data_IF_986888622017
#
_entry.id   IF_986888622017
#
_cell.length_a   1.000
_cell.length_b   1.000
_cell.length_c   1.000
_cell.angle_alpha   90.00
_cell.angle_beta   90.00
_cell.angle_gamma   90.00
#
_symmetry.space_group_name_H-M   'P 1'
#
loop_
_entity.id
_entity.type
_entity.pdbx_description
1 polymer ?
#
# COMPACT_ATOMS: atom_id res chain seq x y z
N UNK A 1 24.96 12.39 -11.47
CA UNK A 1 23.42 13.08 -11.78
C UNK A 1 23.19 14.16 -11.92
N UNK A 2 22.40 14.38 -12.77
CA UNK A 2 22.07 16.26 -12.73
C UNK A 2 20.95 16.03 -12.26
N UNK A 3 20.76 17.26 -11.79
CA UNK A 3 19.69 17.57 -10.13
C UNK A 3 18.65 18.04 -11.21
N UNK A 4 17.70 17.82 -11.06
CA UNK A 4 16.36 19.08 -12.08
C UNK A 4 16.41 20.41 -10.74
N UNK A 5 16.67 21.17 -11.23
CA UNK A 5 17.08 22.30 -10.44
C UNK A 5 15.96 22.85 -10.29
N UNK A 6 14.56 22.37 -10.58
CA UNK A 6 13.32 22.96 -9.74
C UNK A 6 12.39 22.24 -9.90
N UNK A 7 12.68 21.14 -8.49
CA UNK A 7 11.43 20.73 -8.36
C UNK A 7 10.39 21.14 -7.69
N UNK A 8 9.01 21.41 -7.98
CA UNK A 8 7.99 22.17 -7.67
C UNK A 8 7.53 21.18 -6.42
N UNK A 9 7.24 19.41 -7.21
CA UNK A 9 7.15 18.41 -6.52
C UNK A 9 8.15 18.21 -5.26
N UNK A 10 7.58 18.10 -3.92
CA UNK A 10 8.81 18.08 -2.57
C UNK A 10 7.67 16.49 -2.58
N UNK A 11 7.20 15.56 -2.70
CA UNK A 11 6.82 14.50 -2.38
C UNK A 11 5.22 14.10 -3.18
N UNK A 12 5.75 12.56 -3.55
CA UNK A 12 4.51 11.72 -4.30
C UNK A 12 3.40 11.31 -2.86
N UNK A 13 2.04 11.77 -3.28
CA UNK A 13 1.54 10.66 -1.98
C UNK A 13 0.27 9.39 -3.13
N UNK A 14 0.61 8.68 -2.94
CA UNK A 14 -0.73 7.67 -3.79
C UNK A 14 -1.20 6.60 -2.39
N UNK A 15 -2.60 7.43 -2.75
CA UNK A 15 -3.36 6.53 -2.12
C UNK A 15 -4.24 5.32 -2.42
N UNK A 16 -4.39 4.06 -1.96
CA UNK A 16 -5.15 2.46 -1.95
C UNK A 16 -4.06 1.92 -3.09
N UNK A 17 -2.81 1.94 -2.97
CA UNK A 17 -1.31 1.81 -3.27
C UNK A 17 -1.56 0.45 -3.48
N UNK A 18 -2.48 -0.44 -2.73
CA UNK A 18 -2.32 -2.21 -3.01
C UNK A 18 -3.12 -2.45 -4.89
N UNK A 19 -3.77 -1.06 -5.59
CA UNK A 19 -4.00 -1.63 -6.86
C UNK A 19 -2.90 -1.06 -8.08
N UNK A 20 -2.09 -0.76 -7.42
CA UNK A 20 -0.96 -0.81 -8.46
C UNK A 20 -0.31 -1.94 -8.62
N UNK A 21 0.09 -1.78 -10.60
CA UNK A 21 1.04 -3.14 -10.93
C UNK A 21 2.41 -2.58 -10.48
N UNK A 22 2.81 -4.16 -10.76
CA UNK A 22 4.41 -4.19 -10.05
C UNK A 22 5.24 -3.15 -11.06
N UNK A 23 4.69 -2.54 -12.48
CA UNK A 23 5.13 -1.77 -13.30
C UNK A 23 5.41 -0.31 -12.48
N UNK A 24 3.76 0.10 -12.26
CA UNK A 24 3.79 1.14 -11.68
C UNK A 24 4.22 1.20 -10.02
N UNK A 25 4.03 0.56 -9.36
CA UNK A 25 5.41 0.06 -8.13
C UNK A 25 6.80 0.46 -8.69
N UNK A 26 7.28 0.22 -9.56
CA UNK A 26 8.54 0.01 -9.91
C UNK A 26 9.15 1.50 -10.35
N UNK A 27 8.02 2.24 -11.07
CA UNK A 27 7.63 3.31 -11.46
C UNK A 27 7.82 4.42 -10.35
N UNK A 28 7.35 4.11 -8.90
CA UNK A 28 7.53 4.86 -7.91
C UNK A 28 9.11 4.61 -6.98
N UNK A 29 9.62 3.80 -7.26
CA UNK A 29 11.35 3.37 -7.24
C UNK A 29 12.34 3.77 -8.07
N UNK A 30 11.49 4.59 -8.92
CA UNK A 30 12.09 5.20 -9.55
C UNK A 30 12.41 6.78 -9.61
N UNK A 31 11.17 7.07 -9.11
CA UNK A 31 11.42 8.72 -8.74
C UNK A 31 11.52 8.87 -7.37
N UNK A 32 12.13 7.90 -6.34
CA UNK A 32 12.70 8.01 -5.37
C UNK A 32 14.14 8.20 -5.91
N UNK A 33 14.62 6.91 -6.43
CA UNK A 33 16.26 6.42 -6.71
C UNK A 33 16.86 7.87 -7.67
N UNK A 34 15.99 8.40 -8.53
CA UNK A 34 16.61 9.31 -9.92
C UNK A 34 16.05 10.55 -9.97
N UNK A 35 15.09 10.85 -8.95
CA UNK A 35 14.32 12.39 -8.87
C UNK A 35 14.60 12.77 -7.18
N UNK A 36 15.16 11.95 -6.74
CA UNK A 36 15.06 12.23 -5.12
C UNK A 36 14.09 12.83 -4.54
N UNK A 37 12.98 12.38 -5.17
CA UNK A 37 11.91 12.57 -4.78
C UNK A 37 10.90 11.60 -3.65
N UNK A 38 10.81 11.96 -2.49
CA UNK A 38 9.93 11.06 -1.55
C UNK A 38 8.42 10.40 -1.96
N UNK A 39 8.16 9.16 -2.16
CA UNK A 39 6.98 8.36 -1.94
C UNK A 39 6.56 7.87 -1.01
N UNK A 40 5.34 8.76 -0.75
CA UNK A 40 4.44 7.64 0.20
C UNK A 40 3.09 7.11 -0.18
N UNK A 41 3.42 5.38 0.14
CA UNK A 41 2.36 4.87 -0.53
C UNK A 41 1.44 4.19 0.81
N UNK A 42 0.04 4.45 0.67
CA UNK A 42 -0.95 3.87 1.74
C UNK A 42 -1.30 2.95 0.86
N UNK A 43 -2.13 1.99 1.80
CA UNK A 43 -2.88 0.81 1.39
C UNK A 43 -3.26 -0.62 2.35
N UNK A 44 -4.02 -1.42 1.66
CA UNK A 44 -4.50 -2.22 2.70
C UNK A 44 -2.95 -3.70 1.77
N UNK A 45 -2.82 -4.58 2.67
CA UNK A 45 -1.60 -5.55 2.70
C UNK A 45 -2.54 -7.05 1.82
N UNK A 46 -3.55 -7.09 2.07
CA UNK A 46 -4.55 -8.06 1.51
C UNK A 46 -5.90 -7.99 2.08
N UNK A 47 -6.65 -8.55 1.16
CA UNK A 47 -8.29 -8.43 0.53
C UNK A 47 -8.72 -9.23 1.48
N UNK A 48 -10.26 -9.92 1.89
CA UNK A 48 -10.60 -9.96 2.61
C UNK A 48 -10.47 -11.40 2.84
N UNK A 49 -10.06 -12.03 1.63
CA UNK A 49 -9.75 -13.63 1.93
C UNK A 49 -8.16 -14.02 2.73
N UNK A 50 -7.49 -12.46 3.02
CA UNK A 50 -6.00 -12.85 3.61
C UNK A 50 -5.11 -12.92 2.12
N UNK A 51 -5.41 -13.04 0.90
CA UNK A 51 -4.85 -13.19 -0.11
C UNK A 51 -3.98 -11.75 -0.43
N UNK A 52 -2.84 -11.74 -0.92
CA UNK A 52 -2.51 -10.16 -0.99
C UNK A 52 -2.26 -9.76 -2.48
N UNK A 53 -2.90 -8.38 -2.17
CA UNK A 53 -2.24 -7.52 -3.76
C UNK A 53 -1.33 -7.09 -4.22
N UNK A 54 -1.52 -7.39 -5.58
CA UNK A 54 -0.46 -7.44 -6.27
C UNK A 54 0.79 -6.48 -6.20
N UNK A 55 -0.19 -5.16 -5.86
CA UNK A 55 0.59 -3.82 -5.45
C UNK A 55 1.52 -3.94 -4.16
N UNK A 56 0.64 -4.66 -3.28
CA UNK A 56 1.25 -4.58 -2.04
C UNK A 56 2.17 -5.37 -1.53
N UNK A 57 2.36 -6.76 -2.89
CA UNK A 57 3.30 -7.63 -3.07
C UNK A 57 5.08 -6.66 -3.29
N UNK A 58 4.52 -5.94 -3.88
CA UNK A 58 5.56 -5.43 -4.24
C UNK A 58 5.77 -4.20 -3.55
N UNK A 59 5.53 -3.51 -3.07
CA UNK A 59 5.14 -2.39 -2.27
C UNK A 59 6.21 -2.77 -0.87
N UNK A 60 5.92 -3.97 -0.55
CA UNK A 60 6.22 -4.21 0.80
C UNK A 60 7.53 -5.20 0.64
N UNK A 61 7.97 -5.60 -0.41
CA UNK A 61 9.10 -5.97 -0.95
C UNK A 61 10.36 -4.86 -1.28
N UNK A 62 9.79 -3.81 -2.09
CA UNK A 62 11.19 -2.92 -2.84
C UNK A 62 11.02 -1.67 -1.68
N UNK A 63 10.18 -1.52 -1.21
CA UNK A 63 10.32 0.44 -0.47
C UNK A 63 11.03 0.05 0.91
N UNK A 64 11.86 1.22 1.47
CA UNK A 64 12.48 1.37 1.94
C UNK A 64 12.47 0.89 3.39
N UNK A 65 11.19 1.70 3.52
CA UNK A 65 10.63 1.52 5.00
C UNK A 65 9.04 1.15 4.93
N UNK A 66 9.20 0.34 5.80
CA UNK A 66 7.59 -0.30 6.17
C UNK A 66 6.58 0.04 7.33
N UNK A 67 5.64 0.91 7.12
CA UNK A 67 4.80 1.20 8.73
C UNK A 67 3.82 0.42 8.63
N UNK A 68 3.05 -0.40 9.69
CA UNK A 68 1.79 -0.64 9.56
C UNK A 68 1.24 0.15 10.95
N UNK A 69 -0.28 0.48 10.18
CA UNK A 69 -1.14 1.12 11.39
C UNK A 69 -1.86 0.12 11.83
N UNK A 70 -1.90 -0.01 12.65
CA UNK A 70 -2.72 -0.63 13.51
C UNK A 70 -4.08 -0.10 14.12
N UNK A 71 -5.15 -1.35 13.95
CA UNK A 71 -6.27 -1.37 14.31
C UNK A 71 -6.72 -2.65 15.20
N UNK A 72 -7.63 -2.29 16.18
CA UNK A 72 -7.89 -3.32 17.17
C UNK A 72 -9.42 -3.79 16.43
N UNK A 73 -9.26 -5.42 16.69
CA UNK A 73 -10.04 -6.20 16.19
C UNK A 73 -11.01 -6.26 17.85
N UNK A 74 -12.29 -7.05 17.14
CA UNK A 74 -13.56 -6.90 17.93
C UNK A 74 -12.93 -7.72 19.50
N UNK A 75 -12.20 -8.93 19.24
CA UNK A 75 -11.18 -9.53 20.90
C UNK A 75 -10.68 -8.76 21.51
N UNK A 76 -10.13 -7.37 21.40
CA UNK A 76 -8.97 -6.54 21.71
C UNK A 76 -7.89 -6.95 21.37
N UNK A 77 -7.46 -7.69 20.53
CA UNK A 77 -6.26 -7.73 20.13
C UNK A 77 -5.97 -6.85 18.93
N UNK A 78 -4.86 -7.09 18.36
CA UNK A 78 -4.18 -6.09 17.35
C UNK A 78 -5.18 -6.92 15.95
N UNK A 79 -5.58 -6.14 15.22
CA UNK A 79 -6.55 -6.45 14.17
C UNK A 79 -5.52 -7.00 12.89
N UNK A 80 -5.59 -8.18 12.19
CA UNK A 80 -4.89 -8.62 10.85
C UNK A 80 -5.58 -8.32 9.11
N UNK A 81 -6.72 -9.07 9.52
CA UNK A 81 -7.35 -9.11 8.54
C UNK A 81 -8.28 -8.04 8.21
N UNK A 82 -8.66 -7.97 6.98
CA UNK A 82 -9.78 -7.14 6.97
C UNK A 82 -11.28 -8.23 6.49
N UNK A 83 -12.02 -7.86 7.08
CA UNK A 83 -13.48 -8.25 7.19
C UNK A 83 -14.84 -7.97 6.50
N UNK A 84 -15.41 -8.91 5.35
CA UNK A 84 -16.30 -8.35 4.68
C UNK A 84 -17.46 -9.04 5.46
N UNK A 85 -18.79 -8.08 5.42
CA UNK A 85 -19.62 -8.56 5.67
C UNK A 85 -20.79 -8.28 4.68
N UNK A 86 -21.82 -9.09 4.26
CA UNK A 86 -23.03 -9.19 3.69
C UNK A 86 -24.02 -8.62 4.10
N UNK A 87 -24.97 -7.88 3.44
CA UNK A 87 -26.12 -7.31 3.95
C UNK A 87 -26.88 -7.53 4.98
N UNK A 88 -26.84 -9.16 4.74
CA UNK A 88 -27.71 -9.66 6.17
C UNK A 88 -27.20 -9.99 7.37
N UNK A 89 -25.77 -9.28 7.82
CA UNK A 89 -24.57 -9.29 8.54
C UNK A 89 -24.33 -10.48 8.60
N UNK A 90 -23.90 -11.44 7.54
CA UNK A 90 -23.05 -12.85 7.30
C UNK A 90 -21.69 -12.25 6.81
N UNK A 91 -20.74 -13.04 7.28
CA UNK A 91 -19.23 -12.95 6.77
C UNK A 91 -18.96 -13.68 5.38
N UNK A 92 -18.49 -13.04 4.66
CA UNK A 92 -18.36 -13.04 3.50
C UNK A 92 -17.25 -13.91 3.03
N UNK A 93 -17.11 -15.33 2.76
CA UNK A 93 -16.46 -16.18 2.80
C UNK A 93 -15.91 -16.20 1.48
N UNK A 94 -16.58 -15.78 0.17
CA UNK A 94 -16.13 -16.27 -0.89
C UNK A 94 -16.15 -14.89 -1.91
N UNK A 95 -15.61 -14.61 -3.23
CA UNK A 95 -15.78 -13.71 -3.81
C UNK A 95 -14.91 -13.01 -4.98
#
# INVERSE_FOLDING_TARGET
KSRIKNNSVQCVFVDEAQFLKKAQVRQLCRIVDELDIPVLAYGIRSDFKGEPFEGSIYLLTWADQNQELKTVCHCGRKATMNMRIEEDGTVCEEG
#
